data_IF_581908721904
#
_entry.id   IF_581908721904
#
_cell.length_a   1.000
_cell.length_b   1.000
_cell.length_c   1.000
_cell.angle_alpha   90.00
_cell.angle_beta   90.00
_cell.angle_gamma   90.00
#
_symmetry.space_group_name_H-M   'P 1'
#
loop_
_entity.id
_entity.type
_entity.pdbx_description
1 polymer ?
#
# COMPACT_ATOMS: atom_id res chain seq x y z
N UNK A 1 12.66 64.96 -21.05
CA UNK A 1 13.82 64.11 -20.27
C UNK A 1 15.28 64.00 -21.37
N UNK A 2 16.23 63.97 -20.55
CA UNK A 2 17.32 63.51 -21.36
C UNK A 2 17.72 62.00 -21.56
N UNK A 3 18.39 61.84 -22.95
CA UNK A 3 18.74 60.48 -22.84
C UNK A 3 19.29 59.47 -21.86
N UNK A 4 19.98 59.80 -21.41
CA UNK A 4 20.66 59.33 -20.16
C UNK A 4 19.22 58.86 -19.41
N UNK A 5 18.17 59.42 -18.91
CA UNK A 5 17.13 59.44 -17.74
C UNK A 5 16.33 58.51 -18.32
N UNK A 6 16.32 58.40 -19.70
CA UNK A 6 15.16 57.32 -20.25
C UNK A 6 16.22 55.81 -19.94
N UNK A 7 17.28 55.90 -20.81
CA UNK A 7 17.85 54.72 -20.47
C UNK A 7 18.38 54.02 -18.86
N UNK A 8 18.27 55.46 -18.11
CA UNK A 8 18.29 54.52 -16.73
C UNK A 8 16.81 54.24 -16.21
N UNK A 9 15.62 54.77 -16.61
CA UNK A 9 14.38 54.61 -16.39
C UNK A 9 14.22 52.94 -17.15
N UNK A 10 14.51 52.52 -18.37
CA UNK A 10 14.40 51.43 -19.02
C UNK A 10 15.68 50.15 -18.34
N UNK A 11 16.33 50.82 -17.79
CA UNK A 11 17.15 49.80 -17.19
C UNK A 11 16.67 49.12 -16.03
N UNK A 12 15.86 50.05 -15.04
CA UNK A 12 15.58 49.68 -13.87
C UNK A 12 14.17 49.31 -13.66
N UNK A 13 13.53 49.21 -15.42
CA UNK A 13 12.35 48.28 -15.21
C UNK A 13 12.46 47.21 -15.58
N UNK A 14 13.62 46.93 -16.69
CA UNK A 14 14.10 45.28 -16.79
C UNK A 14 14.72 44.78 -15.91
N UNK A 15 15.30 44.88 -14.98
CA UNK A 15 15.65 44.74 -13.49
C UNK A 15 14.36 44.55 -12.60
N UNK A 16 13.71 45.46 -12.23
CA UNK A 16 12.31 45.02 -11.62
C UNK A 16 11.70 43.78 -12.45
N UNK A 17 11.75 43.63 -13.77
CA UNK A 17 10.88 42.89 -14.36
C UNK A 17 11.49 41.53 -14.19
N UNK A 18 12.97 41.02 -14.12
CA UNK A 18 13.73 40.36 -14.21
C UNK A 18 13.08 39.95 -12.17
N UNK A 19 13.23 40.09 -11.35
CA UNK A 19 13.31 39.79 -10.32
C UNK A 19 11.86 39.53 -9.73
N UNK A 20 10.59 39.94 -10.60
CA UNK A 20 9.19 39.31 -10.26
C UNK A 20 9.31 38.30 -11.35
N UNK A 21 9.77 37.87 -12.52
CA UNK A 21 9.66 36.81 -13.46
C UNK A 21 11.09 35.68 -12.28
N UNK A 22 11.88 36.13 -12.04
CA UNK A 22 12.79 35.14 -11.07
C UNK A 22 11.76 34.56 -9.68
N UNK A 23 11.63 35.79 -8.90
CA UNK A 23 10.43 35.38 -7.87
C UNK A 23 9.20 34.73 -8.07
N UNK A 24 8.60 34.65 -8.70
CA UNK A 24 7.37 34.23 -9.70
C UNK A 24 7.75 32.53 -9.92
N UNK A 25 8.82 32.45 -10.85
CA UNK A 25 9.88 31.15 -10.90
C UNK A 25 9.89 30.63 -10.18
N UNK A 26 10.27 30.88 -8.87
CA UNK A 26 10.95 30.12 -7.83
C UNK A 26 9.69 29.51 -7.08
N UNK A 27 8.81 30.77 -6.79
CA UNK A 27 7.48 30.33 -6.14
C UNK A 27 6.37 28.90 -7.12
N UNK A 28 6.98 29.21 -8.45
CA UNK A 28 5.95 28.07 -9.19
C UNK A 28 6.34 26.96 -8.93
N UNK A 29 8.04 26.69 -8.87
CA UNK A 29 8.54 25.59 -8.89
C UNK A 29 8.73 24.86 -7.55
N UNK A 30 8.42 25.32 -6.62
CA UNK A 30 8.24 25.39 -5.21
C UNK A 30 6.67 24.25 -4.79
N UNK A 31 5.72 24.97 -5.78
CA UNK A 31 4.35 24.46 -5.62
C UNK A 31 4.14 23.13 -6.21
N UNK A 32 5.00 23.42 -7.83
CA UNK A 32 5.19 21.89 -8.64
C UNK A 32 5.83 20.72 -7.65
N UNK A 33 7.10 21.19 -6.78
CA UNK A 33 7.18 20.33 -6.38
C UNK A 33 6.73 19.77 -5.06
N UNK A 34 6.03 20.42 -3.91
CA UNK A 34 5.37 19.86 -3.14
C UNK A 34 3.96 18.87 -3.74
N UNK A 35 3.52 19.19 -5.49
CA UNK A 35 2.74 18.66 -5.88
C UNK A 35 3.06 17.22 -6.21
N UNK A 36 3.92 17.53 -7.05
CA UNK A 36 4.77 16.23 -7.55
C UNK A 36 5.09 15.26 -6.11
N UNK A 37 5.43 15.44 -5.01
CA UNK A 37 5.94 14.72 -3.88
C UNK A 37 4.66 13.59 -3.51
N UNK A 38 3.23 15.02 -3.79
CA UNK A 38 2.24 14.65 -3.15
C UNK A 38 1.89 13.63 -3.79
N UNK A 39 1.99 13.72 -5.00
CA UNK A 39 1.10 12.56 -6.08
C UNK A 39 2.03 11.01 -6.30
N UNK A 40 3.51 11.23 -5.87
CA UNK A 40 4.40 10.19 -5.84
C UNK A 40 4.04 9.23 -4.55
N UNK A 41 3.18 10.28 -3.29
CA UNK A 41 3.30 9.45 -2.34
C UNK A 41 2.12 8.67 -2.02
N UNK A 42 0.83 9.10 -3.11
CA UNK A 42 -0.56 8.63 -3.13
C UNK A 42 -0.27 7.44 -4.60
N UNK A 43 0.75 7.59 -4.88
CA UNK A 43 0.81 6.78 -6.27
C UNK A 43 1.83 5.39 -5.67
N UNK A 44 2.24 5.45 -4.35
CA UNK A 44 3.03 4.21 -3.62
C UNK A 44 1.90 3.65 -2.28
N UNK A 45 1.56 4.88 -2.08
CA UNK A 45 0.07 4.35 -0.91
C UNK A 45 -0.47 3.31 -2.24
N UNK A 46 -0.90 3.73 -2.97
CA UNK A 46 -1.55 3.07 -4.22
C UNK A 46 -1.39 1.59 -4.03
N UNK A 47 -0.13 1.83 -4.45
CA UNK A 47 0.86 0.31 -4.83
C UNK A 47 0.39 -0.71 -3.59
N UNK A 48 1.05 -0.19 -2.70
CA UNK A 48 1.16 -0.87 -1.02
C UNK A 48 -0.51 -1.67 -1.25
N UNK A 49 -1.61 -0.67 -1.00
CA UNK A 49 -2.77 -1.20 -1.11
C UNK A 49 -2.70 -2.52 -2.11
N UNK A 50 -2.74 -2.30 -3.25
CA UNK A 50 -2.92 -3.12 -4.53
C UNK A 50 -2.15 -4.68 -3.94
N UNK A 51 -0.92 -4.29 -3.47
CA UNK A 51 0.18 -5.78 -3.23
C UNK A 51 -1.19 -6.17 -1.95
N UNK A 52 -1.24 -5.57 -0.43
CA UNK A 52 -2.04 -5.78 0.11
C UNK A 52 -3.23 -7.01 -0.14
N UNK A 53 -4.28 -6.14 -1.25
CA UNK A 53 -5.33 -6.66 -1.80
C UNK A 53 -4.85 -7.95 -2.40
N UNK A 54 -3.36 -7.98 -3.22
CA UNK A 54 -3.44 -9.37 -3.69
C UNK A 54 -3.14 -10.82 -2.95
N UNK A 55 -2.43 -9.71 -1.93
CA UNK A 55 -2.19 -10.79 -0.59
C UNK A 55 -3.32 -11.31 0.04
N UNK A 56 -4.38 -10.73 0.22
CA UNK A 56 -5.38 -10.82 0.58
C UNK A 56 -5.98 -12.30 -0.29
N UNK A 57 -6.47 -11.83 -1.40
CA UNK A 57 -6.48 -12.80 -2.51
C UNK A 57 -5.91 -14.15 -2.10
N UNK A 58 -4.37 -14.59 -2.64
CA UNK A 58 -3.30 -15.56 -2.09
C UNK A 58 -3.75 -16.13 -1.08
N UNK A 59 -3.74 -15.55 0.25
CA UNK A 59 -4.32 -16.16 1.36
C UNK A 59 -6.03 -16.99 1.03
N UNK A 60 -6.70 -16.37 0.41
CA UNK A 60 -8.06 -17.07 0.51
C UNK A 60 -7.58 -18.18 -0.82
N UNK A 61 -6.70 -18.35 -1.89
CA UNK A 61 -6.05 -19.54 -2.97
C UNK A 61 -6.22 -20.36 -1.63
N UNK A 62 -4.39 -20.11 -0.84
CA UNK A 62 -3.82 -21.06 -0.01
C UNK A 62 -4.49 -22.06 1.02
N UNK A 63 -5.88 -21.68 1.34
CA UNK A 63 -6.53 -22.06 2.25
C UNK A 63 -7.63 -22.97 1.21
N UNK A 64 -7.76 -22.28 -0.01
CA UNK A 64 -8.90 -23.39 -1.06
C UNK A 64 -7.67 -24.40 -1.49
N UNK A 65 -6.75 -24.29 -1.28
CA UNK A 65 -5.82 -25.35 -2.08
C UNK A 65 -5.12 -26.28 -0.75
N UNK A 66 -5.07 -25.86 0.31
CA UNK A 66 -4.94 -26.90 1.28
C UNK A 66 -6.13 -27.59 1.53
N UNK A 67 -7.34 -26.92 1.73
CA UNK A 67 -8.81 -27.51 1.57
C UNK A 67 -8.99 -29.09 0.15
N UNK A 68 -8.65 -28.62 -0.95
CA UNK A 68 -8.32 -29.87 -2.10
C UNK A 68 -7.13 -30.35 -1.67
N UNK A 69 -6.00 -30.28 -1.37
CA UNK A 69 -4.95 -31.15 -1.89
C UNK A 69 -5.47 -32.42 0.07
N UNK A 70 -6.18 -31.73 1.29
CA UNK A 70 -6.64 -32.42 2.45
C UNK A 70 -7.67 -33.22 1.88
N UNK A 71 -8.40 -33.14 0.96
CA UNK A 71 -9.42 -33.81 0.32
C UNK A 71 -9.05 -34.78 -0.60
N UNK A 72 -8.09 -34.58 -1.28
CA UNK A 72 -7.24 -35.60 -2.19
C UNK A 72 -6.36 -36.16 -1.18
N UNK A 73 -5.69 -36.11 -0.10
CA UNK A 73 -4.80 -36.89 0.55
C UNK A 73 -3.24 -36.37 0.07
N UNK A 74 -3.03 -35.17 -0.78
CA UNK A 74 -1.86 -34.79 -1.04
C UNK A 74 -1.09 -33.86 -0.31
N UNK A 75 -0.35 -34.97 0.12
CA UNK A 75 0.37 -34.11 1.14
C UNK A 75 1.59 -32.89 0.97
N UNK A 76 2.11 -33.48 -0.22
CA UNK A 76 3.05 -32.95 -0.72
C UNK A 76 2.92 -31.64 -0.87
N UNK A 77 1.50 -31.46 -1.80
CA UNK A 77 1.00 -29.68 -1.98
C UNK A 77 0.57 -29.03 -0.59
N UNK A 78 0.10 -30.18 0.52
CA UNK A 78 -0.09 -29.78 1.89
C UNK A 78 1.24 -28.87 2.25
N UNK A 79 2.43 -29.42 2.07
CA UNK A 79 3.54 -28.96 2.60
C UNK A 79 3.91 -27.99 1.77
N UNK A 80 3.67 -27.48 0.59
CA UNK A 80 4.16 -26.24 -0.13
C UNK A 80 3.07 -25.42 -0.05
N UNK A 81 1.87 -25.83 0.30
CA UNK A 81 0.73 -24.41 1.07
C UNK A 81 1.54 -23.55 1.82
N UNK A 82 1.67 -24.79 3.14
CA UNK A 82 1.94 -24.27 4.15
C UNK A 82 2.76 -23.00 4.50
N UNK A 83 3.76 -22.98 3.25
CA UNK A 83 5.19 -22.72 3.11
C UNK A 83 4.43 -21.40 2.52
N UNK A 84 4.06 -21.70 1.26
CA UNK A 84 3.09 -20.36 0.42
C UNK A 84 2.34 -19.27 2.05
N UNK A 85 0.67 -19.55 2.34
CA UNK A 85 1.09 -18.89 3.37
C UNK A 85 1.38 -18.45 4.58
N UNK A 86 2.66 -18.80 4.97
CA UNK A 86 3.43 -17.94 5.60
C UNK A 86 4.29 -16.74 5.09
N UNK A 87 4.69 -17.05 3.55
CA UNK A 87 5.38 -16.21 2.63
C UNK A 87 4.28 -14.85 2.46
N UNK A 88 3.10 -15.33 1.71
CA UNK A 88 1.63 -14.29 1.54
C UNK A 88 1.34 -13.37 2.83
N UNK A 89 1.47 -14.05 3.96
CA UNK A 89 1.03 -13.66 5.80
C UNK A 89 1.88 -12.63 5.80
N UNK A 90 3.61 -12.78 5.54
CA UNK A 90 4.24 -12.13 5.33
C UNK A 90 4.49 -10.80 4.40
N UNK A 91 4.22 -10.91 3.42
CA UNK A 91 4.21 -10.42 2.47
C UNK A 91 2.62 -8.64 2.83
N UNK A 92 1.63 -9.66 3.27
CA UNK A 92 0.36 -8.98 3.77
C UNK A 92 0.85 -7.90 4.52
N UNK A 93 1.05 -7.86 5.53
CA UNK A 93 1.59 -7.10 6.79
C UNK A 93 3.11 -6.29 6.13
N UNK A 94 4.40 -6.88 5.51
CA UNK A 94 4.66 -5.52 5.01
C UNK A 94 4.13 -4.86 3.75
N UNK A 95 3.13 -4.93 3.00
CA UNK A 95 2.40 -4.12 2.18
C UNK A 95 1.84 -3.06 3.23
N UNK A 96 1.36 -2.95 4.36
CA UNK A 96 0.39 -2.70 5.38
C UNK A 96 1.45 -1.39 6.23
N UNK A 97 2.86 -2.36 6.49
CA UNK A 97 3.80 -1.74 7.02
C UNK A 97 4.64 -0.65 6.09
N UNK A 98 4.78 -0.48 5.01
CA UNK A 98 4.87 0.48 4.22
C UNK A 98 4.43 1.32 3.75
N UNK A 99 2.79 1.37 3.60
CA UNK A 99 1.65 3.20 3.79
C UNK A 99 2.20 3.01 4.69
N UNK A 100 2.43 3.11 6.61
CA UNK A 100 3.02 3.87 7.65
C UNK A 100 3.63 3.88 7.28
N UNK A 101 4.88 3.94 6.62
CA UNK A 101 6.01 4.85 6.68
C UNK A 101 5.58 6.05 5.66
N UNK A 102 4.86 5.77 4.92
CA UNK A 102 4.24 7.28 4.11
C UNK A 102 3.66 8.52 4.73
N UNK A 103 4.32 9.59 4.56
CA UNK A 103 3.58 11.12 5.17
C UNK A 103 1.95 11.17 4.70
N UNK A 104 1.36 10.29 5.02
CA UNK A 104 -0.58 10.00 4.88
C UNK A 104 -0.89 11.14 5.96
N UNK A 105 -1.96 11.78 5.02
CA UNK A 105 -3.47 12.70 6.35
C UNK A 105 -3.51 11.90 7.47
N UNK A 106 -4.07 12.53 8.27
CA UNK A 106 -4.26 11.47 9.80
C UNK A 106 -5.43 10.47 9.58
N UNK A 107 -6.26 11.25 8.68
CA UNK A 107 -7.85 10.22 8.97
C UNK A 107 -7.03 8.76 8.00
N UNK A 108 -6.88 9.09 7.20
CA UNK A 108 -5.63 7.55 6.55
C UNK A 108 -5.22 6.77 6.97
N UNK A 109 -4.00 7.63 8.13
CA UNK A 109 -3.28 6.68 9.28
C UNK A 109 -4.29 6.14 10.44
N UNK A 110 -5.20 7.00 10.68
CA UNK A 110 -6.39 6.24 11.51
C UNK A 110 -7.10 5.02 10.80
N UNK A 111 -7.38 4.92 9.73
CA UNK A 111 -7.98 4.07 9.09
C UNK A 111 -7.21 2.67 8.83
N UNK A 112 -5.70 2.96 8.62
CA UNK A 112 -4.66 1.86 8.60
C UNK A 112 -4.76 1.08 10.00
N UNK A 113 -4.66 2.57 11.08
CA UNK A 113 -4.23 1.44 12.26
C UNK A 113 -5.97 0.65 13.04
N UNK A 114 -6.58 0.78 12.44
CA UNK A 114 -8.35 0.23 12.46
C UNK A 114 -8.47 -0.49 12.16
N UNK A 115 -7.58 -1.40 11.07
CA UNK A 115 -7.98 -2.52 10.52
C UNK A 115 -6.70 -3.25 10.73
N UNK A 116 -6.08 -3.04 11.31
CA UNK A 116 -4.62 -4.32 11.53
C UNK A 116 -4.89 -5.29 12.38
N UNK A 117 -6.22 -5.20 13.55
CA UNK A 117 -6.32 -6.13 14.51
C UNK A 117 -7.48 -7.00 13.16
N UNK A 118 -8.01 -6.94 12.15
CA UNK A 118 -9.00 -7.34 11.31
C UNK A 118 -7.98 -8.42 10.56
N UNK A 119 -6.90 -7.64 10.01
CA UNK A 119 -6.40 -8.29 9.20
C UNK A 119 -4.97 -9.32 9.70
N UNK A 120 -4.59 -9.11 11.12
CA UNK A 120 -4.05 -10.25 11.48
C UNK A 120 -4.64 -11.16 11.85
N UNK A 121 -6.76 -11.28 12.47
CA UNK A 121 -7.52 -12.04 12.52
C UNK A 121 -7.88 -12.76 11.09
N UNK A 122 -7.59 -12.45 10.57
CA UNK A 122 -7.51 -12.94 9.33
C UNK A 122 -6.75 -13.62 8.45
N UNK A 123 -5.59 -13.38 8.83
CA UNK A 123 -3.74 -13.79 8.77
C UNK A 123 -3.61 -15.28 9.50
N UNK A 124 -4.35 -14.84 10.28
CA UNK A 124 -4.08 -16.24 11.31
C UNK A 124 -5.15 -17.32 11.20
N UNK A 125 -6.74 -16.93 10.70
CA UNK A 125 -7.61 -17.61 10.53
C UNK A 125 -7.05 -18.54 8.92
N UNK A 126 -6.55 -17.46 8.34
CA UNK A 126 -6.05 -18.67 7.15
C UNK A 126 -5.25 -19.76 6.98
N UNK A 127 -3.99 -19.60 8.11
CA UNK A 127 -2.76 -19.62 8.70
C UNK A 127 -3.39 -21.46 9.39
N UNK A 128 -4.26 -21.16 10.39
CA UNK A 128 -4.93 -22.02 11.55
C UNK A 128 -5.46 -23.05 10.30
N UNK A 129 -6.21 -22.53 9.38
CA UNK A 129 -7.39 -23.86 8.31
C UNK A 129 -6.04 -24.36 7.51
N UNK A 130 -5.21 -23.96 7.05
CA UNK A 130 -3.86 -23.98 6.20
C UNK A 130 -3.43 -25.59 7.18
N UNK A 131 -2.40 -25.06 7.90
CA UNK A 131 -2.44 -26.22 9.35
C UNK A 131 -3.04 -27.35 10.06
N UNK A 132 -4.39 -27.09 10.23
CA UNK A 132 -5.63 -27.91 10.42
C UNK A 132 -5.63 -28.51 9.33
N UNK A 133 -5.80 -28.57 8.36
CA UNK A 133 -6.29 -29.04 6.59
C UNK A 133 -5.57 -30.42 6.90
N UNK A 134 -4.42 -30.41 7.23
CA UNK A 134 -3.12 -31.28 6.73
C UNK A 134 -3.19 -32.36 8.57
N UNK A 135 -4.08 -32.25 9.36
CA UNK A 135 -4.33 -33.23 10.30
C UNK A 135 -5.71 -33.54 10.54
N UNK A 136 -6.67 -32.39 10.50
CA UNK A 136 -7.94 -32.85 10.40
C UNK A 136 -8.91 -32.05 9.65
N UNK A 137 -8.83 -32.58 7.88
CA UNK A 137 -9.73 -32.25 7.14
C UNK A 137 -11.32 -31.96 7.32
N UNK A 138 -11.92 -32.55 8.63
CA UNK A 138 -13.62 -32.15 8.94
C UNK A 138 -13.65 -31.00 9.81
N UNK A 139 -12.03 -30.18 10.49
CA UNK A 139 -12.31 -29.18 11.19
C UNK A 139 -12.07 -27.95 10.00
N UNK A 140 -10.80 -28.67 9.51
CA UNK A 140 -10.45 -27.41 8.81
C UNK A 140 -11.85 -27.00 7.66
N UNK A 141 -12.15 -27.70 7.11
CA UNK A 141 -13.37 -27.56 6.39
C UNK A 141 -14.84 -27.09 6.79
N UNK A 142 -14.66 -26.72 8.43
CA UNK A 142 -15.91 -26.07 9.24
C UNK A 142 -15.39 -25.02 9.63
N UNK A 143 -14.42 -24.32 9.39
CA UNK A 143 -13.54 -23.35 9.71
C UNK A 143 -14.22 -21.93 8.30
N UNK A 144 -13.65 -22.90 7.02
CA UNK A 144 -14.05 -21.96 6.67
C UNK A 144 -15.45 -20.83 5.76
N UNK A 145 -16.35 -21.38 5.85
CA UNK A 145 -17.25 -20.35 5.99
C UNK A 145 -16.97 -18.71 6.64
N UNK A 146 -16.73 -19.13 8.23
CA UNK A 146 -16.37 -18.32 9.00
C UNK A 146 -15.22 -17.27 8.37
N UNK A 147 -14.13 -18.05 7.95
CA UNK A 147 -13.22 -17.29 7.40
C UNK A 147 -13.61 -16.22 6.24
N UNK A 148 -14.47 -16.76 5.09
CA UNK A 148 -14.63 -16.31 4.00
C UNK A 148 -15.53 -15.20 4.02
N UNK A 149 -16.18 -14.92 5.49
CA UNK A 149 -16.58 -13.51 5.86
C UNK A 149 -16.22 -12.73 7.12
N UNK A 150 -14.99 -12.97 7.31
CA UNK A 150 -14.08 -12.47 8.30
C UNK A 150 -12.97 -11.17 7.80
N UNK A 151 -13.35 -10.82 6.75
CA UNK A 151 -13.10 -9.64 5.98
C UNK A 151 -13.65 -8.77 4.53
#
# INVERSE_FOLDING_TARGET
MKISQRLLLAGAVSIAASIVAGGTGLIGMNVAGNSTDRVTMIAESIRHHMEGDMMHDALRGDVLLALRASAAGDTAELDAVNQEVADHANAFREAIAANEELTLPEDVRATLEAIKPNLDAYINAAKNIVATAGQDPISANAQFPDFMTSF
#
